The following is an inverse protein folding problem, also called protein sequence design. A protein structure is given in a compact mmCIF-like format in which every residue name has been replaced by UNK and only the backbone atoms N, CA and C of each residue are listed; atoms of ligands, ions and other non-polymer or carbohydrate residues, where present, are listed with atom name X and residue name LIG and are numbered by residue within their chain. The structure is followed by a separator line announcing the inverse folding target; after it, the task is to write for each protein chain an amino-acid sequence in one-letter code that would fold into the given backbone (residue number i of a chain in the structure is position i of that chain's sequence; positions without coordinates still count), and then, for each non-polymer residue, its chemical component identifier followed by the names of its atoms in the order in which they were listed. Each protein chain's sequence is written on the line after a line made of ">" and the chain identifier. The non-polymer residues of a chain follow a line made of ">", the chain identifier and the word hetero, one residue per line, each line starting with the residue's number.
data_IF_154345218502
#
_entry.id   IF_154345218502
#
_cell.length_a   1.000
_cell.length_b   1.000
_cell.length_c   1.000
_cell.angle_alpha   90.00
_cell.angle_beta   90.00
_cell.angle_gamma   90.00
#
_symmetry.space_group_name_H-M   'P 1'
#
loop_
_entity.id
_entity.type
_entity.pdbx_description
1 polymer ?
#
# COMPACT_ATOMS: atom_id res chain seq x y z
N UNK A 1 -27.08 0.51 -7.01
CA UNK A 1 -27.78 -0.54 -6.23
C UNK A 1 -27.38 -0.03 -4.89
N UNK A 2 -28.95 -0.14 -4.68
CA UNK A 2 -29.26 0.13 -3.41
C UNK A 2 -28.03 -0.16 -1.93
N UNK A 3 -27.97 0.57 -1.04
CA UNK A 3 -27.04 0.58 0.23
C UNK A 3 -27.29 -0.84 0.76
N UNK A 4 -27.14 -1.79 1.76
CA UNK A 4 -27.62 -2.80 2.80
C UNK A 4 -27.21 -1.89 4.19
N UNK A 5 -28.01 -2.24 4.83
CA UNK A 5 -27.60 -1.59 6.19
C UNK A 5 -28.30 -3.14 7.49
N UNK A 6 -27.78 -3.22 8.35
CA UNK A 6 -27.55 -3.89 9.54
C UNK A 6 -28.35 -3.10 10.43
N UNK A 7 -29.38 -3.95 11.24
CA UNK A 7 -30.22 -3.89 12.40
C UNK A 7 -29.86 -5.28 12.91
N UNK A 8 -29.57 -4.34 14.56
CA UNK A 8 -29.86 -5.44 15.83
C UNK A 8 -30.70 -5.34 16.76
N UNK A 9 -31.06 -6.54 17.20
CA UNK A 9 -32.33 -6.56 18.14
C UNK A 9 -31.83 -6.09 19.41
N UNK A 10 -32.43 -5.02 20.57
CA UNK A 10 -32.05 -4.54 21.55
C UNK A 10 -31.71 -5.56 22.47
N UNK A 11 -32.18 -6.69 22.46
CA UNK A 11 -32.26 -7.70 23.96
C UNK A 11 -31.17 -8.83 23.59
N UNK A 12 -31.86 -9.36 22.11
CA UNK A 12 -31.21 -10.67 21.84
C UNK A 12 -29.73 -10.20 20.94
N UNK A 13 -28.46 -11.21 20.54
CA UNK A 13 -27.56 -11.17 19.38
C UNK A 13 -28.34 -11.75 18.62
N UNK A 14 -29.56 -10.93 17.34
CA UNK A 14 -29.76 -11.22 16.59
C UNK A 14 -29.35 -10.08 15.25
N UNK A 15 -29.27 -10.18 14.42
CA UNK A 15 -28.74 -9.38 13.14
C UNK A 15 -29.70 -9.62 12.08
N UNK A 16 -30.24 -8.54 11.48
CA UNK A 16 -31.00 -8.43 10.16
C UNK A 16 -30.57 -7.39 9.21
N UNK A 17 -30.65 -7.78 7.66
CA UNK A 17 -29.90 -7.08 6.96
C UNK A 17 -30.98 -6.65 5.97
N UNK A 18 -31.33 -5.32 5.58
CA UNK A 18 -32.25 -4.71 5.03
C UNK A 18 -31.45 -3.48 4.16
N UNK A 19 -32.17 -3.91 2.45
CA UNK A 19 -31.75 -3.12 1.32
C UNK A 19 -32.81 -1.63 1.49
N UNK A 20 -32.11 -0.88 2.03
CA UNK A 20 -32.43 0.46 1.75
C UNK A 20 -32.17 1.47 0.84
N UNK A 21 -32.90 2.80 0.20
CA UNK A 21 -32.22 4.33 -0.61
C UNK A 21 -31.67 4.68 0.48
N UNK A 22 -30.85 4.97 -0.68
CA UNK A 22 -30.09 6.34 0.46
C UNK A 22 -30.40 7.65 0.98
N UNK A 23 -31.82 8.06 0.96
CA UNK A 23 -32.71 8.95 0.69
C UNK A 23 -33.96 8.21 2.29
N UNK A 24 -33.77 7.23 2.82
CA UNK A 24 -34.96 7.02 2.97
C UNK A 24 -34.59 7.16 4.67
N UNK A 25 -35.51 7.02 5.66
CA UNK A 25 -35.19 6.85 7.23
C UNK A 25 -35.01 5.60 7.13
N UNK A 26 -33.49 5.04 8.00
CA UNK A 26 -32.72 3.98 8.02
C UNK A 26 -33.49 3.43 9.62
N UNK A 27 -34.66 3.65 9.42
CA UNK A 27 -35.34 2.65 11.02
C UNK A 27 -36.10 1.29 10.28
N UNK A 28 -35.96 0.44 11.04
CA UNK A 28 -36.39 -0.92 11.08
C UNK A 28 -37.17 -1.36 12.39
N UNK A 29 -38.29 -1.71 12.09
CA UNK A 29 -39.16 -2.71 13.07
C UNK A 29 -39.67 -4.18 12.45
N UNK A 30 -39.58 -4.27 13.59
CA UNK A 30 -39.96 -5.81 13.80
C UNK A 30 -41.66 -6.25 13.63
N UNK A 31 -42.27 -7.62 13.30
CA UNK A 31 -43.87 -7.93 13.31
C UNK A 31 -44.57 -7.58 14.69
N UNK A 32 -43.67 -7.23 15.72
CA UNK A 32 -44.08 -7.08 17.49
C UNK A 32 -43.95 -5.35 17.28
N UNK A 33 -43.55 -4.25 16.56
CA UNK A 33 -43.32 -2.99 16.40
C UNK A 33 -42.36 -2.26 17.14
N UNK A 34 -41.23 -3.30 17.79
CA UNK A 34 -40.29 -3.44 17.78
C UNK A 34 -38.85 -2.27 17.29
N UNK A 35 -38.36 -1.20 17.80
CA UNK A 35 -37.03 -0.46 17.05
C UNK A 35 -36.17 -1.43 17.19
N UNK A 36 -35.19 -1.86 15.75
CA UNK A 36 -34.07 -2.23 15.79
C UNK A 36 -32.69 -1.12 16.05
N UNK A 37 -31.81 -1.49 16.30
CA UNK A 37 -30.76 -0.74 16.71
C UNK A 37 -29.41 -0.47 15.27
N UNK A 38 -29.58 0.21 14.26
CA UNK A 38 -28.37 0.12 12.89
C UNK A 38 -27.12 0.16 14.03
N UNK A 39 -26.84 -0.83 13.02
CA UNK A 39 -25.46 -1.30 13.35
C UNK A 39 -24.33 -0.67 12.61
N UNK A 40 -23.27 0.23 12.81
CA UNK A 40 -22.05 0.61 11.79
C UNK A 40 -21.15 -0.03 11.80
N UNK A 41 -21.24 -0.98 10.58
CA UNK A 41 -19.74 -1.42 10.34
C UNK A 41 -18.38 -0.55 9.60
N UNK A 42 -17.63 -0.80 10.13
CA UNK A 42 -16.54 0.25 9.56
C UNK A 42 -16.50 -0.46 8.06
N UNK A 43 -16.29 0.54 7.32
CA UNK A 43 -15.68 0.13 5.62
C UNK A 43 -14.30 -0.28 5.75
N UNK A 44 -14.32 -1.86 5.31
CA UNK A 44 -13.01 -1.89 4.83
C UNK A 44 -12.71 -1.46 3.47
N UNK A 45 -13.02 -0.50 3.35
CA UNK A 45 -12.57 0.09 1.87
C UNK A 45 -11.18 0.38 1.50
N UNK A 46 -11.10 -0.42 1.10
CA UNK A 46 -9.32 -0.44 0.54
C UNK A 46 -9.15 0.55 -1.15
N UNK A 47 -9.40 1.85 -0.72
CA UNK A 47 -9.19 2.99 -2.22
C UNK A 47 -7.85 2.97 -2.28
N UNK A 48 -7.39 2.79 -3.55
CA UNK A 48 -6.60 2.87 -4.72
C UNK A 48 -5.12 2.53 -3.49
N UNK A 49 -5.04 1.17 -3.17
CA UNK A 49 -3.86 0.17 -2.41
C UNK A 49 -3.32 -0.37 -3.31
N UNK A 50 -3.78 -0.72 -4.40
CA UNK A 50 -2.99 -1.54 -4.91
C UNK A 50 -2.51 -0.59 -6.37
N UNK A 51 -1.07 -0.58 -5.81
CA UNK A 51 -0.16 0.50 -6.70
C UNK A 51 1.01 -0.17 -7.70
N UNK A 52 0.84 0.20 -9.53
CA UNK A 52 1.54 -0.76 -10.07
C UNK A 52 3.10 -0.26 -9.76
N UNK A 53 4.12 -1.29 -9.10
CA UNK A 53 5.37 -0.91 -8.86
C UNK A 53 6.23 -0.45 -9.46
N UNK A 54 6.02 -0.94 -11.08
CA UNK A 54 6.52 -0.18 -12.31
C UNK A 54 6.09 1.08 -12.68
N UNK A 55 4.99 1.69 -12.54
CA UNK A 55 4.33 2.86 -12.74
C UNK A 55 5.08 4.38 -12.00
N UNK A 56 6.12 4.75 -13.20
CA UNK A 56 6.33 6.41 -12.78
C UNK A 56 5.36 7.09 -12.20
N UNK A 57 4.15 6.80 -12.99
CA UNK A 57 3.21 7.95 -12.88
C UNK A 57 2.47 8.02 -11.87
N UNK A 58 1.67 6.46 -11.74
CA UNK A 58 1.47 6.92 -9.93
C UNK A 58 2.38 7.08 -8.80
N UNK A 59 3.45 6.29 -8.96
CA UNK A 59 4.19 6.84 -7.48
C UNK A 59 4.30 8.28 -7.88
N UNK A 60 4.35 8.98 -8.62
CA UNK A 60 4.34 10.74 -8.81
C UNK A 60 3.28 11.19 -7.76
N UNK A 61 2.25 10.57 -8.66
CA UNK A 61 0.58 11.06 -7.79
C UNK A 61 0.38 10.99 -6.79
N UNK A 62 0.97 9.61 -6.08
CA UNK A 62 0.73 8.77 -4.77
C UNK A 62 1.75 10.18 -3.92
N UNK A 63 2.66 10.11 -4.49
CA UNK A 63 3.53 11.06 -3.81
C UNK A 63 3.22 12.64 -3.80
N UNK A 64 2.64 12.82 -4.89
CA UNK A 64 2.28 14.99 -4.83
C UNK A 64 1.49 14.87 -4.45
N UNK A 65 0.23 14.01 -4.03
CA UNK A 65 -0.94 14.24 -3.64
C UNK A 65 -1.30 13.63 -2.14
N UNK A 66 -0.02 13.02 -1.64
CA UNK A 66 -0.03 12.88 0.22
C UNK A 66 0.92 14.17 0.36
N UNK A 67 0.53 14.60 1.73
CA UNK A 67 1.65 16.26 2.56
C UNK A 67 1.93 15.07 3.15
N UNK A 68 3.27 14.34 2.87
CA UNK A 68 4.00 13.73 3.55
C UNK A 68 5.78 14.56 3.32
N UNK A 69 7.00 13.92 4.08
CA UNK A 69 7.73 14.25 3.97
C UNK A 69 8.37 13.88 3.03
N UNK A 70 10.23 14.08 2.51
CA UNK A 70 10.81 13.66 1.68
C UNK A 70 11.38 12.10 2.28
N UNK A 71 11.54 12.02 3.69
CA UNK A 71 11.14 10.54 4.11
C UNK A 71 10.41 9.88 3.83
N UNK A 72 9.02 10.28 4.51
CA UNK A 72 8.10 9.52 3.08
C UNK A 72 8.02 8.98 1.84
N UNK A 73 8.60 9.59 1.40
CA UNK A 73 8.66 9.79 -0.22
C UNK A 73 9.59 8.12 -0.27
N UNK A 74 10.61 8.27 0.22
CA UNK A 74 11.83 7.56 0.47
C UNK A 74 11.37 5.96 1.12
N UNK A 75 10.61 6.03 2.15
CA UNK A 75 10.20 4.76 2.37
C UNK A 75 9.34 3.92 1.43
N UNK A 76 8.41 5.04 0.92
CA UNK A 76 7.55 4.48 -0.10
C UNK A 76 8.03 3.91 -1.47
N UNK A 77 9.31 4.60 -1.99
CA UNK A 77 10.20 3.96 -3.01
C UNK A 77 10.76 2.86 -2.52
N UNK A 78 11.41 2.71 -1.32
CA UNK A 78 11.73 1.55 -0.74
C UNK A 78 10.48 0.19 -0.71
N UNK A 79 9.35 0.34 -0.57
CA UNK A 79 8.64 -0.51 -0.73
C UNK A 79 8.35 -1.07 -1.82
N UNK A 80 8.04 -0.08 -2.65
CA UNK A 80 7.69 -0.21 -4.21
C UNK A 80 8.94 -0.97 -4.57
N UNK A 81 10.52 -0.70 -4.37
CA UNK A 81 11.59 -1.64 -4.52
C UNK A 81 11.29 -2.97 -3.97
N UNK A 82 11.02 -3.27 -2.23
CA UNK A 82 10.64 -4.45 -2.68
C UNK A 82 9.70 -5.07 -2.87
N UNK A 83 8.70 -4.78 -3.42
CA UNK A 83 7.17 -5.16 -4.60
C UNK A 83 7.78 -5.72 -5.63
N UNK A 84 8.63 -5.02 -6.27
CA UNK A 84 9.67 -5.33 -7.71
C UNK A 84 10.14 -6.42 -7.22
N UNK A 85 11.12 -6.66 -6.19
CA UNK A 85 12.09 -7.57 -6.33
C UNK A 85 11.06 -8.99 -5.37
N UNK A 86 10.31 -8.50 -4.73
CA UNK A 86 9.41 -9.80 -4.36
C UNK A 86 8.67 -10.80 -5.90
N UNK A 87 8.19 -9.71 -6.90
CA UNK A 87 7.76 -10.27 -8.06
C UNK A 87 8.69 -10.83 -8.79
N UNK A 88 10.19 -10.43 -8.66
CA UNK A 88 11.54 -11.28 -9.42
C UNK A 88 12.08 -11.97 -8.82
N UNK A 89 11.32 -12.18 -7.85
CA UNK A 89 12.86 -13.55 -6.97
C UNK A 89 13.89 -12.96 -6.09
N UNK A 90 13.67 -11.84 -5.59
CA UNK A 90 14.76 -11.17 -4.85
C UNK A 90 15.19 -9.76 -5.83
N UNK A 91 15.50 -9.29 -7.13
CA UNK A 91 15.80 -8.76 -7.69
C UNK A 91 14.86 -7.64 -8.04
N UNK A 92 15.26 -6.38 -8.14
CA UNK A 92 14.43 -4.88 -8.59
C UNK A 92 14.91 -4.60 -9.76
N UNK A 93 14.18 -5.00 -11.05
CA UNK A 93 15.20 -4.82 -11.98
C UNK A 93 15.37 -3.23 -12.46
N UNK A 94 14.26 -1.73 -11.87
CA UNK A 94 14.61 -0.62 -11.74
C UNK A 94 15.64 -0.14 -10.65
N UNK A 95 16.09 -0.43 -9.96
CA UNK A 95 17.17 -0.79 -9.24
C UNK A 95 18.51 -0.76 -9.62
N UNK A 96 18.63 -2.18 -10.60
CA UNK A 96 19.82 -2.45 -11.27
C UNK A 96 19.98 -1.70 -11.98
N UNK A 97 18.60 -1.18 -12.78
CA UNK A 97 18.91 -0.26 -14.06
C UNK A 97 19.29 1.33 -13.80
N UNK A 98 19.07 1.72 -12.49
CA UNK A 98 19.75 2.96 -11.44
C UNK A 98 21.19 2.81 -11.03
N UNK A 99 21.64 1.51 -11.12
CA UNK A 99 22.51 1.30 -10.63
C UNK A 99 23.98 1.31 -11.48
N UNK A 100 23.51 0.62 -12.90
CA UNK A 100 23.91 1.05 -14.05
C UNK A 100 24.22 2.36 -14.12
N UNK A 101 23.42 3.05 -14.57
CA UNK A 101 22.81 4.64 -14.94
C UNK A 101 24.37 5.23 -14.09
N UNK A 102 23.70 5.01 -12.80
CA UNK A 102 25.02 5.88 -12.24
C UNK A 102 26.01 5.32 -12.06
N UNK A 103 26.63 4.16 -12.96
CA UNK A 103 27.61 3.62 -13.09
C UNK A 103 28.83 4.47 -13.98
N UNK A 104 27.59 4.18 -15.38
CA UNK A 104 27.96 4.74 -16.40
C UNK A 104 28.50 6.25 -16.77
N UNK A 105 27.48 7.13 -15.68
CA UNK A 105 28.25 8.19 -15.28
C UNK A 105 29.11 8.52 -14.81
N UNK A 106 29.15 7.93 -13.72
CA UNK A 106 30.40 8.19 -13.15
C UNK A 106 31.47 7.44 -13.08
N UNK A 107 32.03 6.98 -14.21
CA UNK A 107 33.25 6.63 -15.03
C UNK A 107 33.09 5.00 -14.21
N UNK A 108 32.63 4.28 -14.34
CA UNK A 108 32.85 2.91 -13.50
C UNK A 108 31.95 3.15 -12.47
N UNK A 109 32.60 4.08 -11.44
CA UNK A 109 31.85 4.35 -10.01
C UNK A 109 30.60 3.83 -9.42
N UNK A 110 30.74 2.66 -8.54
CA UNK A 110 29.55 1.90 -7.80
C UNK A 110 28.55 3.07 -6.94
N UNK A 111 27.70 2.85 -7.16
CA UNK A 111 26.16 3.73 -6.10
C UNK A 111 26.81 2.89 -4.45
N UNK A 112 26.72 4.03 -3.58
CA UNK A 112 26.88 3.57 -2.13
C UNK A 112 26.16 2.28 -1.81
N UNK A 113 24.58 2.18 -1.92
CA UNK A 113 23.74 1.16 -1.47
C UNK A 113 23.79 0.05 -2.11
N UNK A 114 24.70 -0.17 -3.67
CA UNK A 114 25.18 -1.48 -4.50
C UNK A 114 26.08 -1.81 -3.79
N UNK A 115 27.05 -1.23 -2.93
CA UNK A 115 28.34 -1.57 -2.49
C UNK A 115 27.82 -2.00 -0.97
N UNK A 116 27.28 -1.47 -0.18
CA UNK A 116 26.24 -2.23 1.06
C UNK A 116 25.74 -2.98 0.93
N UNK A 117 25.34 -3.65 -0.05
CA UNK A 117 24.34 -4.20 -0.79
C UNK A 117 25.20 -6.22 -0.68
N UNK A 118 26.18 -5.58 -2.11
CA UNK A 118 26.55 -6.85 -2.74
C UNK A 118 28.13 -6.67 -2.51
N UNK A 119 28.43 -5.81 -1.53
CA UNK A 119 29.82 -5.77 -1.01
C UNK A 119 30.63 -4.68 -2.74
N UNK A 120 32.00 -4.89 -2.05
CA UNK A 120 33.00 -4.32 -3.19
C UNK A 120 34.28 -4.83 -3.53
N UNK A 121 34.72 -5.37 -4.51
CA UNK A 121 35.82 -6.15 -4.62
C UNK A 121 36.69 -5.68 -5.94
N UNK A 122 37.85 -5.33 -5.48
CA UNK A 122 38.87 -4.56 -6.61
C UNK A 122 40.31 -5.18 -6.32
N UNK A 123 41.17 -4.70 -7.53
CA UNK A 123 42.72 -5.20 -6.94
C UNK A 123 43.25 -5.44 -5.47
N UNK A 124 42.77 -4.02 -4.89
CA UNK A 124 43.71 -3.90 -3.84
C UNK A 124 42.78 -3.72 -2.90
N UNK A 125 41.61 -4.02 -2.70
CA UNK A 125 40.47 -3.66 -1.64
C UNK A 125 39.47 -4.45 -1.85
N UNK A 126 39.02 -5.35 -0.54
CA UNK A 126 37.55 -6.36 -0.62
C UNK A 126 36.85 -5.22 0.33
N UNK A 127 35.66 -4.88 -0.05
CA UNK A 127 34.76 -4.38 1.60
C UNK A 127 33.38 -5.02 1.49
N UNK A 128 33.71 -5.91 2.63
CA UNK A 128 32.62 -6.19 2.72
C UNK A 128 31.14 -5.93 4.04
N UNK A 129 30.48 -5.37 3.64
CA UNK A 129 29.65 -4.47 5.21
C UNK A 129 28.87 -5.75 5.65
N UNK A 130 28.67 -7.09 5.59
CA UNK A 130 28.34 -8.15 6.56
C UNK A 130 28.85 -8.27 7.93
N UNK A 131 27.86 -7.74 8.45
CA UNK A 131 28.02 -8.07 10.11
C UNK A 131 27.86 -9.41 10.34
#
# INVERSE_FOLDING_TARGET
>A
MPPIYIYKHPELEEYTEVVQGMNDKHVYFDSEGLEWKRVFTIPNASIDSQIDPYSSKQFVESTANKKGSFGDMMDYSKEMSQKRAEANGGIDPVREKTFKDYSEKRNGAKHFDEIKSKGYESKNLKVDFSE
#
